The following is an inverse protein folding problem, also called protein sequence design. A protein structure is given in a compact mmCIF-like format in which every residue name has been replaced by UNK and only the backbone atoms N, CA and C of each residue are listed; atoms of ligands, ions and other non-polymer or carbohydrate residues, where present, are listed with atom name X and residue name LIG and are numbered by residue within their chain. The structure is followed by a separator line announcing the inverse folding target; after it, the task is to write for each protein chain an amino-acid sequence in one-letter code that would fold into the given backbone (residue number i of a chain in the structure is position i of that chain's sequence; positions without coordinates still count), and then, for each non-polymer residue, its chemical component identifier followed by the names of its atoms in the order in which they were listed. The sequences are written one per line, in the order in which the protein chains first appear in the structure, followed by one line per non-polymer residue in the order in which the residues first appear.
data_IF_523557562531
#
_entry.id   IF_523557562531
#
_cell.length_a   1.000
_cell.length_b   1.000
_cell.length_c   1.000
_cell.angle_alpha   90.00
_cell.angle_beta   90.00
_cell.angle_gamma   90.00
#
_symmetry.space_group_name_H-M   'P 1'
#
loop_
_entity.id
_entity.type
_entity.pdbx_description
1 polymer ?
#
# COMPACT_ATOMS: atom_id res chain seq x y z
N UNK A 1 -3.11 2.16 7.76
CA UNK A 1 -3.57 2.99 6.29
C UNK A 1 -4.19 2.48 5.66
N UNK A 2 -4.90 2.85 4.57
CA UNK A 2 -5.66 2.19 3.74
C UNK A 2 -5.22 2.39 2.15
N UNK A 3 -4.93 1.22 0.91
CA UNK A 3 -4.42 1.69 0.15
C UNK A 3 -5.17 0.88 -1.15
N UNK A 4 -5.64 1.59 -2.01
CA UNK A 4 -6.49 1.26 -3.44
C UNK A 4 -5.69 0.52 -4.24
N UNK A 5 -5.94 -0.81 -4.87
CA UNK A 5 -5.16 -1.33 -5.61
C UNK A 5 -5.82 -1.30 -7.02
N UNK A 6 -5.71 -0.64 -8.09
CA UNK A 6 -5.89 -0.51 -8.93
C UNK A 6 -6.14 -1.95 -10.36
N UNK A 7 -5.17 -3.02 -9.97
CA UNK A 7 -5.28 -3.80 -10.62
C UNK A 7 -6.67 -4.81 -10.40
N UNK A 8 -6.12 -4.89 -9.00
CA UNK A 8 -7.85 -5.73 -8.91
C UNK A 8 -8.83 -5.67 -8.28
N UNK A 9 -8.77 -4.13 -8.27
CA UNK A 9 -10.06 -2.76 -7.64
C UNK A 9 -10.20 -3.63 -6.65
N UNK A 10 -9.42 -3.60 -5.32
CA UNK A 10 -9.70 -4.09 -4.24
C UNK A 10 -9.13 -2.95 -2.90
N UNK A 11 -8.84 -2.77 -1.90
CA UNK A 11 -8.56 -2.64 -0.82
C UNK A 11 -7.60 -3.53 0.06
N UNK A 12 -6.18 -2.33 -0.35
CA UNK A 12 -5.20 -3.23 0.70
C UNK A 12 -5.10 -2.91 2.53
N UNK A 13 -5.16 -3.00 3.24
CA UNK A 13 -4.69 -2.84 4.62
C UNK A 13 -3.04 -2.94 4.91
N UNK A 14 -2.24 -1.66 4.86
CA UNK A 14 -1.42 -1.59 5.74
C UNK A 14 -1.28 -1.71 6.89
N UNK A 15 -0.08 -3.18 7.03
CA UNK A 15 0.26 -3.66 8.14
C UNK A 15 1.56 -3.43 8.93
N UNK A 16 2.02 -3.19 8.28
CA UNK A 16 3.71 -2.36 8.40
C UNK A 16 4.37 -0.89 7.21
N UNK A 17 5.26 -0.24 7.41
CA UNK A 17 5.48 0.32 6.99
C UNK A 17 5.66 0.04 4.88
N UNK A 18 5.80 -1.11 4.44
CA UNK A 18 6.36 -1.38 3.36
C UNK A 18 5.83 -2.77 3.01
N UNK A 19 4.69 -3.11 4.27
CA UNK A 19 3.76 -4.63 3.91
C UNK A 19 2.35 -4.08 4.12
N UNK A 20 1.19 -4.87 3.25
CA UNK A 20 0.33 -5.21 3.01
C UNK A 20 -0.29 -5.92 3.22
N UNK A 21 -1.62 -6.13 3.58
CA UNK A 21 -2.57 -7.51 3.34
C UNK A 21 -4.45 -7.16 2.61
N UNK A 22 -4.50 -7.73 2.08
CA UNK A 22 -5.83 -7.56 1.25
C UNK A 22 -6.69 -8.52 2.39
N UNK A 23 -8.21 -8.58 1.78
CA UNK A 23 -9.10 -9.30 2.98
C UNK A 23 -9.29 -10.81 2.98
N UNK A 24 -8.52 -11.41 1.74
CA UNK A 24 -8.35 -12.46 1.46
C UNK A 24 -7.64 -13.31 2.28
N UNK A 25 -6.26 -12.34 2.73
CA UNK A 25 -4.75 -13.20 3.38
C UNK A 25 -3.92 -12.74 2.37
N UNK A 26 -3.73 -12.38 0.86
CA UNK A 26 -2.64 -12.46 0.82
C UNK A 26 -1.85 -10.81 1.10
N UNK A 27 -0.64 -11.06 1.22
CA UNK A 27 0.44 -10.46 1.37
C UNK A 27 1.23 -9.69 0.50
N UNK A 28 1.23 -8.38 0.05
CA UNK A 28 2.13 -7.41 -0.19
C UNK A 28 3.11 -6.59 0.18
N UNK A 29 4.41 -6.55 -1.00
CA UNK A 29 4.93 -5.59 -0.39
C UNK A 29 5.35 -4.41 -1.19
N UNK A 30 5.83 -3.20 -0.60
CA UNK A 30 5.95 -1.87 -0.83
C UNK A 30 7.45 -2.42 -2.36
N UNK A 31 6.73 -1.80 -3.75
CA UNK A 31 8.13 -1.84 -4.48
C UNK A 31 8.38 -0.46 -4.93
N UNK A 32 7.48 0.73 -4.46
CA UNK A 32 7.41 2.10 -4.89
C UNK A 32 6.14 2.47 -4.24
N UNK A 33 5.89 3.79 -4.54
CA UNK A 33 5.14 4.58 -3.74
C UNK A 33 4.19 4.01 -4.35
N UNK A 34 3.89 4.17 -5.91
CA UNK A 34 2.48 3.69 -6.26
C UNK A 34 2.05 1.99 -6.93
N UNK A 35 3.33 1.32 -6.01
CA UNK A 35 3.57 0.02 -6.86
C UNK A 35 3.57 -1.12 -5.71
N UNK A 36 2.78 -2.47 -5.30
CA UNK A 36 2.83 -3.09 -4.12
C UNK A 36 3.50 -4.76 -5.26
N UNK A 37 3.97 -5.35 -4.51
CA UNK A 37 3.98 -6.95 -5.50
C UNK A 37 3.56 -8.15 -4.13
N UNK A 38 2.59 -8.87 -4.98
CA UNK A 38 1.99 -10.06 -4.40
C UNK A 38 2.92 -10.67 -3.96
N UNK A 39 3.17 -11.71 -2.38
CA UNK A 39 4.13 -12.21 -2.37
C UNK A 39 3.80 -13.81 -2.85
N UNK A 40 2.43 -14.06 -2.92
CA UNK A 40 2.07 -15.74 -3.46
C UNK A 40 1.97 -15.40 -4.73
N UNK A 41 2.02 -14.50 -5.79
CA UNK A 41 1.94 -14.78 -7.01
C UNK A 41 2.86 -14.16 -7.87
N UNK A 42 3.60 -13.61 -6.89
CA UNK A 42 4.47 -12.52 -7.94
C UNK A 42 4.59 -11.85 -8.65
N UNK A 43 3.23 -11.01 -8.93
CA UNK A 43 2.34 -10.34 -10.07
C UNK A 43 2.68 -8.78 -8.98
N UNK A 44 3.02 -7.81 -10.07
CA UNK A 44 3.02 -5.95 -9.83
C UNK A 44 1.91 -5.23 -10.35
N UNK A 45 1.81 -4.51 -8.72
CA UNK A 45 0.01 -4.20 -8.99
C UNK A 45 0.43 -2.50 -8.58
N UNK A 46 -0.45 -1.97 -9.30
CA UNK A 46 -0.45 -0.60 -9.80
C UNK A 46 -1.76 0.13 -8.73
N UNK A 47 -0.94 0.78 -7.48
CA UNK A 47 -1.58 1.12 -6.10
C UNK A 47 -2.19 2.18 -5.86
N UNK A 48 -2.74 2.71 -5.39
CA UNK A 48 -2.25 4.35 -4.58
C UNK A 48 -1.34 4.69 -3.95
N UNK A 49 -0.92 5.82 -3.60
CA UNK A 49 0.05 6.07 -2.81
C UNK A 49 0.21 5.42 -1.73
N UNK A 50 0.94 4.64 -0.97
CA UNK A 50 1.42 4.48 0.14
C UNK A 50 2.07 5.41 1.49
N UNK A 51 1.96 6.68 0.95
CA UNK A 51 2.81 7.39 2.08
C UNK A 51 1.95 7.66 3.11
N UNK A 52 2.39 7.88 4.10
CA UNK A 52 1.95 8.04 5.52
C UNK A 52 2.08 9.67 5.52
N UNK A 53 0.48 9.83 5.01
CA UNK A 53 0.08 11.38 5.56
C UNK A 53 -0.19 11.75 6.54
N UNK A 54 0.46 11.37 7.68
CA UNK A 54 0.35 11.78 9.22
C UNK A 54 1.77 12.38 9.86
N UNK A 55 1.64 13.44 9.53
CA UNK A 55 2.76 14.72 10.63
C UNK A 55 3.05 15.48 9.92
N UNK A 56 3.26 16.06 8.69
CA UNK A 56 3.29 17.44 8.09
C UNK A 56 2.53 18.65 8.73
N UNK A 57 2.86 18.48 10.32
CA UNK A 57 1.82 20.02 10.60
C UNK A 57 2.70 20.60 9.84
N UNK A 58 2.55 21.48 8.93
CA UNK A 58 3.26 22.71 8.64
C UNK A 58 3.48 23.40 9.32
N UNK A 59 4.90 23.55 9.28
CA UNK A 59 6.17 24.74 10.14
C UNK A 59 5.23 26.16 10.07
N UNK A 60 4.98 26.68 11.19
CA UNK A 60 3.77 27.74 11.68
C UNK A 60 4.93 28.13 12.70
N UNK A 61 5.77 28.97 12.17
CA UNK A 61 6.53 29.57 12.82
C UNK A 61 6.98 31.43 12.19
#
# INVERSE_FOLDING_TARGET
MSIFDFTKSEFLFDSDDDTAMDTEGNLYVRVSDDCAMDLESGELHFTSDWDKDEDEQDDLW
#
